data_IF_806272057477
#
_entry.id   IF_806272057477
#
_cell.length_a   1.000
_cell.length_b   1.000
_cell.length_c   1.000
_cell.angle_alpha   90.00
_cell.angle_beta   90.00
_cell.angle_gamma   90.00
#
_symmetry.space_group_name_H-M   'P 1'
#
loop_
_entity.id
_entity.type
_entity.pdbx_description
1 polymer ?
#
# COMPACT_ATOMS: atom_id res chain seq x y z
N UNK A 1 -17.85 4.44 5.19
CA UNK A 1 -18.75 4.78 5.58
C UNK A 1 -20.17 4.55 5.64
N UNK A 2 -20.10 4.03 4.20
CA UNK A 2 -21.42 3.27 3.79
C UNK A 2 -22.19 2.31 5.10
N UNK A 3 -20.99 1.55 4.84
CA UNK A 3 -21.51 0.26 5.56
C UNK A 3 -22.04 1.03 6.98
N UNK A 4 -21.23 1.26 7.53
CA UNK A 4 -21.23 1.99 9.07
C UNK A 4 -22.69 2.58 8.87
N UNK A 5 -22.82 3.91 8.53
CA UNK A 5 -24.44 4.48 8.63
C UNK A 5 -25.73 3.10 8.19
N UNK A 6 -25.32 2.16 7.53
CA UNK A 6 -26.65 0.92 7.22
C UNK A 6 -26.68 -0.10 8.56
N UNK A 7 -24.92 -0.25 9.39
CA UNK A 7 -25.15 -1.15 10.75
C UNK A 7 -26.07 0.33 11.69
N UNK A 8 -25.77 1.04 11.86
CA UNK A 8 -26.54 2.09 12.69
C UNK A 8 -27.74 2.31 12.42
N UNK A 9 -28.43 2.15 11.32
CA UNK A 9 -29.57 2.57 10.72
C UNK A 9 -30.15 0.84 10.88
N UNK A 10 -29.76 -0.20 10.76
CA UNK A 10 -30.27 -1.49 11.59
C UNK A 10 -30.24 -1.50 12.84
N UNK A 11 -29.30 -1.26 13.29
CA UNK A 11 -29.27 -1.13 14.90
C UNK A 11 -30.85 0.23 15.77
N UNK A 12 -30.99 1.14 14.85
CA UNK A 12 -31.95 2.17 15.28
C UNK A 12 -33.24 1.49 15.07
N UNK A 13 -33.65 0.44 13.51
CA UNK A 13 -34.48 -0.08 13.58
C UNK A 13 -34.95 -1.06 14.19
N UNK A 14 -33.68 -1.88 14.71
CA UNK A 14 -34.10 -3.08 16.04
C UNK A 14 -34.32 -2.40 17.21
N UNK A 15 -33.95 -1.02 17.49
CA UNK A 15 -34.68 -0.66 18.56
C UNK A 15 -35.79 -0.10 18.87
N UNK A 16 -36.27 0.20 17.56
CA UNK A 16 -37.76 1.03 17.30
C UNK A 16 -38.94 -0.49 17.43
N UNK A 17 -38.18 -1.64 16.52
CA UNK A 17 -38.73 -2.73 16.48
C UNK A 17 -39.08 -3.81 17.86
N UNK A 18 -37.89 -3.65 18.80
CA UNK A 18 -37.81 -4.10 19.95
C UNK A 18 -38.58 -3.40 21.41
N UNK A 19 -39.13 -1.84 21.28
CA UNK A 19 -39.53 -1.33 21.90
C UNK A 19 -41.29 -1.24 21.16
N UNK A 20 -41.42 -1.34 19.90
CA UNK A 20 -42.82 -1.22 19.49
C UNK A 20 -43.86 -2.90 19.34
N UNK A 21 -42.51 -4.15 19.52
CA UNK A 21 -43.36 -4.96 20.00
C UNK A 21 -43.52 -5.11 21.41
N UNK A 22 -42.95 -4.52 21.81
CA UNK A 22 -43.64 -4.32 23.78
C UNK A 22 -44.69 -4.19 24.12
N UNK A 23 -44.71 -2.63 23.35
CA UNK A 23 -46.42 -1.91 23.23
C UNK A 23 -47.38 -2.71 22.53
N UNK A 24 -47.08 -3.36 21.31
CA UNK A 24 -47.84 -4.19 20.85
C UNK A 24 -48.62 -5.54 21.62
N UNK A 25 -47.52 -6.00 22.60
CA UNK A 25 -47.76 -7.45 23.14
C UNK A 25 -49.03 -6.32 24.73
N UNK A 26 -48.09 -5.39 25.24
CA UNK A 26 -48.97 -4.47 26.08
C UNK A 26 -50.73 -4.09 25.41
N UNK A 27 -50.63 -3.68 24.49
CA UNK A 27 -52.09 -3.32 23.98
C UNK A 27 -52.96 -4.29 24.14
N UNK A 28 -52.19 -5.77 22.90
CA UNK A 28 -53.05 -6.77 23.17
C UNK A 28 -53.67 -7.45 24.64
N UNK A 29 -53.15 -7.12 25.74
CA UNK A 29 -53.31 -7.69 26.47
C UNK A 29 -54.21 -7.10 27.55
N UNK A 30 -54.40 -6.10 26.56
CA UNK A 30 -55.79 -5.22 27.25
C UNK A 30 -55.37 -3.90 27.95
N UNK A 31 -54.09 -3.36 28.03
CA UNK A 31 -53.29 -2.13 28.67
C UNK A 31 -53.89 -0.92 27.76
N UNK A 32 -54.47 -0.42 27.43
CA UNK A 32 -55.23 1.00 27.02
C UNK A 32 -54.34 2.26 27.15
N UNK A 33 -53.76 2.44 28.25
CA UNK A 33 -53.10 3.58 28.94
C UNK A 33 -51.86 3.59 29.52
N UNK A 34 -51.17 4.04 29.00
CA UNK A 34 -49.63 4.23 29.41
C UNK A 34 -49.48 3.76 31.53
N UNK A 35 -48.61 2.82 31.71
CA UNK A 35 -48.65 2.42 33.10
C UNK A 35 -48.32 3.79 34.22
N UNK A 36 -48.81 4.09 34.56
CA UNK A 36 -48.59 4.67 35.98
C UNK A 36 -47.43 4.68 36.97
N UNK A 37 -47.25 2.87 36.94
CA UNK A 37 -46.38 2.05 37.88
C UNK A 37 -45.35 2.26 37.75
N UNK A 38 -44.42 2.67 38.49
CA UNK A 38 -42.96 2.41 38.17
C UNK A 38 -42.30 0.94 38.04
N UNK A 39 -42.92 0.05 38.43
CA UNK A 39 -42.41 -1.55 38.47
C UNK A 39 -42.59 -2.01 37.07
N UNK A 40 -43.47 -1.54 36.31
CA UNK A 40 -43.79 -1.63 34.69
C UNK A 40 -43.15 -0.94 33.75
N UNK A 41 -42.48 0.35 33.97
CA UNK A 41 -41.43 0.75 32.99
C UNK A 41 -39.79 0.25 33.85
N UNK A 42 -39.66 -0.16 35.02
CA UNK A 42 -38.27 -1.12 35.39
C UNK A 42 -38.51 -2.66 34.68
N UNK A 43 -39.64 -2.88 34.12
CA UNK A 43 -39.86 -4.45 33.65
C UNK A 43 -39.24 -4.33 32.37
N UNK A 44 -39.97 -2.98 31.74
CA UNK A 44 -39.60 -2.64 30.07
C UNK A 44 -38.31 -2.53 30.15
N UNK A 45 -37.56 -1.87 31.34
CA UNK A 45 -36.24 -1.54 31.20
C UNK A 45 -35.52 -3.01 30.99
N UNK A 46 -35.87 -3.43 31.99
CA UNK A 46 -35.33 -5.19 31.94
C UNK A 46 -35.34 -5.63 30.68
N UNK A 47 -36.97 -5.84 29.82
CA UNK A 47 -36.31 -6.74 28.59
C UNK A 47 -36.25 -5.90 27.46
N UNK A 48 -35.98 -4.39 27.47
CA UNK A 48 -35.20 -3.54 26.20
C UNK A 48 -33.92 -3.58 26.83
N UNK A 49 -33.36 -3.32 27.88
CA UNK A 49 -31.84 -3.39 28.48
C UNK A 49 -31.14 -5.33 27.95
N UNK A 50 -32.08 -6.33 28.23
CA UNK A 50 -31.98 -7.85 28.00
C UNK A 50 -31.72 -7.88 26.60
N UNK A 51 -32.26 -7.36 25.73
CA UNK A 51 -32.07 -7.44 24.11
C UNK A 51 -31.32 -6.70 23.60
N UNK A 52 -30.99 -4.96 24.20
CA UNK A 52 -30.15 -4.34 23.64
C UNK A 52 -29.04 -4.89 24.34
N UNK A 53 -28.46 -5.20 25.15
CA UNK A 53 -27.17 -5.44 25.84
C UNK A 53 -26.41 -6.24 24.29
N UNK A 54 -26.82 -7.41 24.69
CA UNK A 54 -26.19 -8.37 23.22
C UNK A 54 -26.19 -7.52 22.11
N UNK A 55 -27.09 -6.86 21.58
CA UNK A 55 -27.08 -6.61 20.06
C UNK A 55 -25.95 -5.38 20.46
N UNK A 56 -25.95 -4.34 21.17
CA UNK A 56 -24.62 -3.43 20.88
C UNK A 56 -23.16 -3.89 21.41
N UNK A 57 -23.34 -4.84 22.07
CA UNK A 57 -21.50 -6.14 22.14
C UNK A 57 -21.62 -6.26 20.85
N UNK A 58 -22.36 -7.03 20.04
CA UNK A 58 -22.28 -6.97 19.38
C UNK A 58 -21.77 -6.23 17.97
N UNK A 59 -22.62 -5.19 17.88
CA UNK A 59 -22.40 -3.86 17.21
C UNK A 59 -20.68 -3.28 17.36
N UNK A 60 -20.79 -3.29 18.95
CA UNK A 60 -19.16 -3.11 19.34
C UNK A 60 -18.04 -3.91 18.93
N UNK A 61 -18.40 -5.03 18.77
CA UNK A 61 -17.65 -6.19 18.47
C UNK A 61 -16.99 -6.21 17.21
N UNK A 62 -18.13 -5.98 16.17
CA UNK A 62 -17.79 -5.59 14.71
C UNK A 62 -17.49 -3.92 14.44
N UNK A 63 -17.04 -3.33 15.05
CA UNK A 63 -16.74 -1.81 15.10
C UNK A 63 -15.76 -1.85 15.49
N UNK A 64 -15.03 -2.54 16.40
CA UNK A 64 -13.41 -3.18 16.74
C UNK A 64 -12.57 -3.72 15.92
N UNK A 65 -13.57 -4.73 15.16
CA UNK A 65 -13.05 -5.67 14.44
C UNK A 65 -12.79 -4.72 13.21
N UNK A 66 -13.37 -4.00 12.55
CA UNK A 66 -13.34 -3.12 11.06
C UNK A 66 -12.08 -1.99 11.27
N UNK A 67 -12.55 -1.30 12.95
CA UNK A 67 -11.15 -0.62 13.23
C UNK A 67 -10.05 -1.25 13.29
N UNK A 68 -9.78 -2.43 14.03
CA UNK A 68 -8.65 -3.21 13.94
C UNK A 68 -7.89 -3.63 12.22
N UNK A 69 -8.61 -3.82 11.18
CA UNK A 69 -8.72 -4.43 10.27
C UNK A 69 -8.07 -3.25 9.61
N UNK A 70 -8.55 -1.90 9.36
CA UNK A 70 -8.47 -0.64 8.81
C UNK A 70 -6.79 -0.21 9.01
N UNK A 71 -6.59 -0.27 10.64
CA UNK A 71 -5.31 0.04 11.85
C UNK A 71 -4.34 -0.66 10.92
N UNK A 72 -4.51 -2.23 11.38
CA UNK A 72 -3.54 -3.10 10.61
C UNK A 72 -2.64 -2.70 9.19
N UNK A 73 -3.95 -2.88 8.41
CA UNK A 73 -3.81 -2.12 7.27
C UNK A 73 -2.86 -0.65 6.32
N UNK A 74 -2.75 0.17 7.38
CA UNK A 74 -2.36 1.30 7.60
C UNK A 74 -1.06 1.43 7.92
N UNK A 75 -0.77 0.29 9.19
CA UNK A 75 0.27 -0.13 9.84
C UNK A 75 1.29 -0.59 8.71
N UNK A 76 0.65 -1.64 7.84
CA UNK A 76 1.30 -2.37 6.90
C UNK A 76 2.12 -1.12 6.10
N UNK A 77 0.88 -0.63 5.28
CA UNK A 77 1.62 0.34 4.25
C UNK A 77 2.68 1.01 4.53
N UNK A 78 2.63 1.53 5.96
CA UNK A 78 3.72 2.20 6.98
C UNK A 78 5.14 1.67 5.97
N UNK A 79 4.94 0.63 6.96
CA UNK A 79 6.29 -0.15 7.22
C UNK A 79 7.03 -0.62 5.93
N UNK A 80 6.14 -0.63 4.72
CA UNK A 80 6.16 -0.79 3.43
C UNK A 80 7.18 0.48 3.20
N UNK A 81 6.03 1.55 3.37
CA UNK A 81 7.18 2.57 3.05
C UNK A 81 8.24 3.13 3.56
N UNK A 82 8.34 2.77 4.89
CA UNK A 82 9.84 2.85 5.34
C UNK A 82 10.61 1.77 4.82
N UNK A 83 10.19 0.55 4.89
CA UNK A 83 11.54 -0.02 3.77
C UNK A 83 11.48 0.16 2.37
N UNK A 84 10.54 0.75 1.87
CA UNK A 84 10.97 1.77 0.61
C UNK A 84 11.68 2.58 0.48
N UNK A 85 11.78 3.50 1.53
CA UNK A 85 12.91 4.74 1.89
C UNK A 85 13.96 3.89 2.49
N UNK A 86 14.52 3.18 3.05
CA UNK A 86 15.75 2.52 3.52
C UNK A 86 16.36 2.28 2.08
N UNK A 87 15.79 1.47 0.72
CA UNK A 87 15.86 1.04 -0.14
C UNK A 87 16.27 1.76 -0.82
N UNK A 88 15.43 2.98 -1.28
CA UNK A 88 15.49 4.29 -1.77
C UNK A 88 17.19 5.06 -0.97
N UNK A 89 17.24 5.29 -0.14
CA UNK A 89 18.39 6.01 0.61
C UNK A 89 20.02 5.43 0.35
N UNK A 90 19.68 3.86 0.13
CA UNK A 90 20.91 2.95 -0.13
C UNK A 90 20.86 3.09 -1.44
N UNK A 91 20.11 2.88 -2.73
CA UNK A 91 20.44 3.23 -3.84
C UNK A 91 21.23 4.17 -4.35
N UNK A 92 20.72 5.18 -3.63
CA UNK A 92 21.22 6.36 -4.26
C UNK A 92 22.55 6.75 -3.58
N UNK A 93 22.60 5.91 -2.30
CA UNK A 93 24.06 5.85 -1.71
C UNK A 93 25.03 5.02 -2.77
N UNK A 94 24.37 3.90 -3.14
CA UNK A 94 25.75 3.28 -4.22
C UNK A 94 25.70 3.98 -5.61
N UNK A 95 24.85 4.82 -5.80
CA UNK A 95 24.59 5.80 -6.92
C UNK A 95 25.51 6.89 -6.86
N UNK A 96 25.88 7.05 -6.04
CA UNK A 96 26.92 8.43 -5.43
C UNK A 96 27.98 8.07 -4.94
N UNK A 97 28.23 6.78 -4.17
CA UNK A 97 29.49 6.47 -3.37
C UNK A 97 30.50 6.52 -4.69
N UNK A 98 31.82 7.10 -4.52
CA UNK A 98 32.78 6.71 -5.54
C UNK A 98 33.15 5.26 -5.58
N UNK A 99 32.95 5.22 -7.02
CA UNK A 99 33.64 4.09 -7.48
C UNK A 99 35.28 4.02 -7.82
N UNK A 100 35.63 3.44 -6.35
CA UNK A 100 37.04 3.05 -6.41
C UNK A 100 37.42 1.77 -7.27
N UNK A 101 37.10 1.24 -8.56
CA UNK A 101 37.79 0.11 -9.45
C UNK A 101 38.54 0.86 -10.29
N UNK A 102 39.63 0.24 -10.06
CA UNK A 102 40.97 0.99 -11.50
C UNK A 102 40.22 0.57 -12.85
N UNK A 103 39.24 -0.03 -13.24
CA UNK A 103 38.91 -0.60 -14.55
C UNK A 103 38.45 0.62 -15.57
N UNK A 104 39.01 1.58 -15.44
CA UNK A 104 38.95 2.86 -16.24
C UNK A 104 40.26 3.54 -16.26
N UNK A 105 41.12 3.31 -15.53
CA UNK A 105 42.24 4.02 -15.21
C UNK A 105 42.05 5.49 -14.11
N UNK A 106 43.04 6.02 -13.66
CA UNK A 106 43.22 6.67 -12.45
C UNK A 106 42.26 8.26 -12.70
N UNK A 107 42.14 8.59 -13.86
CA UNK A 107 40.94 9.06 -14.21
C UNK A 107 40.12 9.39 -13.62
N UNK A 108 39.18 8.17 -13.96
CA UNK A 108 37.81 8.28 -13.94
C UNK A 108 37.62 6.94 -12.03
N UNK A 109 38.89 7.25 -11.34
CA UNK A 109 39.42 6.25 -9.97
C UNK A 109 38.34 7.31 -8.65
N UNK A 110 37.02 6.67 -8.76
CA UNK A 110 36.56 7.85 -7.10
C UNK A 110 35.76 8.43 -7.51
N UNK A 111 35.28 8.72 -8.92
CA UNK A 111 33.96 9.57 -9.53
C UNK A 111 32.96 8.90 -8.94
N UNK A 112 31.68 9.40 -8.66
CA UNK A 112 30.57 8.44 -8.45
C UNK A 112 30.44 7.75 -9.82
N UNK A 113 29.55 6.13 -8.97
CA UNK A 113 29.08 5.44 -10.04
C UNK A 113 28.30 6.18 -11.09
N UNK A 114 27.60 7.02 -11.18
CA UNK A 114 26.15 7.70 -11.60
C UNK A 114 27.11 8.05 -12.75
N UNK A 115 28.38 8.75 -12.56
CA UNK A 115 29.14 9.68 -13.35
C UNK A 115 29.37 8.90 -14.62
N UNK A 116 30.01 7.77 -14.11
CA UNK A 116 30.59 6.30 -14.77
C UNK A 116 30.13 5.60 -15.74
N UNK A 117 28.51 5.43 -15.50
CA UNK A 117 27.57 4.68 -15.81
C UNK A 117 26.85 5.82 -17.31
N UNK A 118 26.57 7.20 -17.05
CA UNK A 118 26.80 8.25 -18.19
C UNK A 118 27.99 8.37 -18.54
N UNK A 119 29.37 8.48 -18.85
CA UNK A 119 30.80 8.22 -19.31
C UNK A 119 30.24 6.94 -20.93
N UNK A 120 29.65 5.71 -19.52
CA UNK A 120 29.66 4.68 -20.94
C UNK A 120 28.61 4.91 -21.44
N UNK A 121 27.64 4.99 -20.85
CA UNK A 121 26.08 5.10 -22.12
C UNK A 121 26.68 6.36 -23.04
N UNK A 122 26.86 7.36 -22.82
CA UNK A 122 27.05 8.12 -24.38
C UNK A 122 28.68 7.65 -24.98
N UNK A 123 28.58 6.57 -24.84
CA UNK A 123 30.26 6.37 -25.92
C UNK A 123 31.41 6.49 -25.53
N UNK A 124 31.92 7.62 -24.19
CA UNK A 124 33.17 8.55 -23.82
C UNK A 124 34.15 7.73 -23.48
N UNK A 125 33.37 6.56 -22.98
CA UNK A 125 33.98 5.24 -22.48
C UNK A 125 33.48 4.18 -23.17
N UNK A 126 34.43 2.99 -23.23
CA UNK A 126 34.07 1.79 -23.50
C UNK A 126 33.86 0.98 -22.15
N UNK A 127 33.07 0.14 -22.20
CA UNK A 127 32.74 -0.80 -21.00
C UNK A 127 33.35 -1.94 -21.15
N UNK A 128 33.59 -2.44 -19.67
CA UNK A 128 34.16 -3.70 -19.83
C UNK A 128 33.14 -4.70 -18.62
N UNK A 129 34.12 -6.08 -18.68
CA UNK A 129 33.36 -7.11 -17.75
C UNK A 129 33.00 -7.07 -16.51
N UNK A 130 33.80 -6.33 -15.84
CA UNK A 130 34.25 -6.03 -14.71
C UNK A 130 32.75 -5.03 -13.82
N UNK A 131 33.31 -3.97 -15.12
CA UNK A 131 31.63 -2.78 -14.96
C UNK A 131 30.43 -3.35 -14.95
N UNK A 132 29.97 -4.59 -16.19
CA UNK A 132 29.15 -4.43 -16.89
C UNK A 132 28.38 -5.29 -15.61
N UNK A 133 29.40 -6.62 -14.92
CA UNK A 133 29.00 -7.05 -13.80
C UNK A 133 28.54 -6.74 -12.27
N UNK A 134 28.76 -5.58 -12.60
CA UNK A 134 28.57 -4.54 -10.96
C UNK A 134 27.19 -4.00 -11.67
N UNK A 135 27.15 -3.15 -12.82
CA UNK A 135 26.06 -2.56 -13.19
C UNK A 135 25.05 -3.49 -13.24
N UNK A 136 25.03 -4.91 -13.97
CA UNK A 136 23.95 -6.19 -13.48
C UNK A 136 23.46 -6.07 -12.47
N UNK A 137 24.84 -6.49 -11.20
CA UNK A 137 24.44 -6.35 -9.76
C UNK A 137 23.20 -5.43 -9.29
N UNK A 138 23.84 -4.20 -9.67
CA UNK A 138 23.15 -2.93 -9.37
C UNK A 138 21.61 -2.77 -9.93
N UNK A 139 21.85 -3.46 -11.16
CA UNK A 139 20.00 -3.70 -11.64
C UNK A 139 19.12 -4.85 -11.10
N UNK A 140 19.69 -6.00 -10.95
CA UNK A 140 19.31 -6.75 -10.05
C UNK A 140 18.25 -6.47 -8.74
N UNK A 141 19.37 -5.69 -7.95
CA UNK A 141 18.83 -4.72 -7.02
C UNK A 141 17.95 -3.72 -6.49
N UNK A 142 18.11 -2.84 -7.64
CA UNK A 142 17.03 -2.31 -8.26
C UNK A 142 15.53 -2.92 -8.88
N UNK A 143 15.41 -4.30 -9.28
CA UNK A 143 14.31 -4.82 -10.06
C UNK A 143 13.90 -5.54 -9.47
N UNK A 144 13.93 -6.12 -7.85
CA UNK A 144 14.00 -6.19 -6.29
C UNK A 144 13.02 -5.30 -5.91
N UNK A 145 13.84 -3.74 -5.73
CA UNK A 145 12.80 -2.27 -5.04
C UNK A 145 12.01 -2.19 -6.33
N UNK A 146 11.64 -2.30 -7.44
CA UNK A 146 11.01 -2.28 -8.44
C UNK A 146 9.69 -3.11 -8.36
N UNK A 147 9.80 -4.38 -7.84
CA UNK A 147 8.91 -5.15 -7.31
C UNK A 147 7.81 -5.07 -6.00
N UNK A 148 8.65 -3.88 -5.24
CA UNK A 148 8.50 -3.75 -3.70
C UNK A 148 7.52 -2.76 -4.02
N UNK A 149 7.85 -1.82 -5.15
CA UNK A 149 7.08 -0.37 -5.29
C UNK A 149 5.70 -1.12 -6.24
N UNK A 150 5.68 -1.86 -7.06
CA UNK A 150 4.45 -2.39 -7.84
C UNK A 150 3.94 -3.39 -6.63
N UNK A 151 4.36 -3.73 -5.47
CA UNK A 151 3.49 -4.41 -4.52
C UNK A 151 2.78 -3.29 -3.62
N UNK A 152 3.79 -2.42 -3.42
CA UNK A 152 3.22 -0.67 -2.33
C UNK A 152 2.22 -0.31 -3.23
N UNK A 153 2.83 0.24 -4.43
CA UNK A 153 1.04 0.61 -5.53
C UNK A 153 -0.10 -0.35 -5.69
N UNK A 154 -0.01 -1.42 -5.53
CA UNK A 154 -1.42 -2.35 -5.50
C UNK A 154 -2.39 -2.16 -4.19
N UNK A 155 -1.28 -1.84 -3.64
CA UNK A 155 -1.77 -1.83 -1.94
C UNK A 155 -2.24 -0.09 -1.77
N UNK A 156 -1.68 0.51 -2.44
CA UNK A 156 -2.76 2.09 -2.51
C UNK A 156 -3.84 1.93 -3.16
N UNK A 157 -3.90 1.27 -4.02
CA UNK A 157 -5.05 1.05 -5.05
C UNK A 157 -6.14 0.36 -3.72
N UNK A 158 -5.93 -0.44 -3.06
CA UNK A 158 -6.57 -1.72 -2.55
C UNK A 158 -7.28 -0.39 -0.67
N UNK A 159 -6.67 0.49 -0.94
CA UNK A 159 -6.97 1.43 0.31
C UNK A 159 -8.43 1.70 0.27
N UNK A 160 -9.22 1.88 1.61
CA UNK A 160 -10.67 2.10 1.29
C UNK A 160 -10.62 3.47 1.34
N UNK A 161 -10.74 4.14 0.04
CA UNK A 161 -11.32 5.36 0.08
C UNK A 161 -12.57 5.54 -0.54
N UNK A 162 -13.01 6.64 0.21
CA UNK A 162 -14.61 7.17 -0.23
C UNK A 162 -14.54 7.26 -1.50
N UNK A 163 -15.44 6.80 -2.33
CA UNK A 163 -15.68 6.62 -3.84
C UNK A 163 -15.49 7.53 -4.58
N UNK A 164 -14.72 8.58 -4.50
CA UNK A 164 -14.21 9.66 -5.35
C UNK A 164 -12.55 9.95 -4.99
N UNK A 165 -11.71 9.09 -4.25
CA UNK A 165 -10.36 9.23 -4.35
C UNK A 165 -10.07 8.87 -5.11
N UNK A 166 -9.45 9.17 -6.50
CA UNK A 166 -9.08 8.82 -7.03
C UNK A 166 -7.69 8.42 -7.27
N UNK A 167 -7.48 7.31 -7.84
CA UNK A 167 -6.10 7.58 -8.33
C UNK A 167 -4.93 7.85 -7.94
N UNK A 168 -4.93 9.01 -7.79
CA UNK A 168 -4.10 10.05 -7.64
C UNK A 168 -2.75 10.15 -7.02
N UNK A 169 -2.82 9.14 -5.54
CA UNK A 169 -1.65 8.98 -4.61
C UNK A 169 -0.86 7.70 -5.55
N UNK A 170 -1.47 6.83 -5.53
CA UNK A 170 -0.93 5.93 -6.86
C UNK A 170 0.13 6.50 -7.85
N UNK A 171 -0.68 7.53 -8.35
CA UNK A 171 0.14 7.78 -9.65
C UNK A 171 1.01 8.84 -9.43
N UNK A 172 0.74 9.52 -7.92
CA UNK A 172 1.73 10.65 -7.61
C UNK A 172 2.88 10.02 -7.27
N UNK A 173 2.50 8.99 -6.46
CA UNK A 173 4.13 7.84 -5.90
C UNK A 173 4.83 7.52 -7.35
N UNK A 174 4.50 6.50 -8.20
CA UNK A 174 4.53 6.05 -9.37
C UNK A 174 5.36 7.18 -10.32
N UNK A 175 4.76 8.29 -10.35
CA UNK A 175 5.53 9.48 -11.32
C UNK A 175 7.21 9.81 -10.24
N UNK A 176 6.99 10.23 -8.84
CA UNK A 176 8.37 10.20 -8.46
C UNK A 176 9.49 9.00 -8.53
N UNK A 177 8.61 7.66 -8.81
CA UNK A 177 9.89 6.36 -8.98
C UNK A 177 10.28 6.87 -10.42
N UNK A 178 9.42 7.02 -11.12
CA UNK A 178 9.79 7.23 -12.77
C UNK A 178 10.79 8.39 -13.03
N UNK A 179 10.36 9.42 -12.66
CA UNK A 179 10.91 10.78 -12.58
C UNK A 179 12.52 10.63 -12.20
N UNK A 180 13.00 10.08 -10.89
CA UNK A 180 14.28 9.58 -10.37
C UNK A 180 14.76 8.83 -10.50
N UNK A 181 15.02 7.45 -11.09
CA UNK A 181 15.62 6.57 -11.55
C UNK A 181 15.02 5.87 -12.77
N UNK A 182 14.19 6.33 -13.66
CA UNK A 182 13.99 5.85 -15.37
C UNK A 182 15.37 6.80 -16.10
N UNK A 183 15.30 7.20 -15.95
CA UNK A 183 17.05 7.80 -16.84
C UNK A 183 18.11 7.12 -16.29
N UNK A 184 18.21 6.77 -15.27
CA UNK A 184 19.73 5.76 -15.26
C UNK A 184 19.59 4.45 -15.36
N UNK A 185 18.59 4.06 -15.22
CA UNK A 185 18.10 2.48 -15.45
C UNK A 185 18.22 2.04 -16.67
N UNK A 186 17.45 2.90 -17.66
CA UNK A 186 17.59 3.18 -18.84
C UNK A 186 19.01 2.78 -19.75
N UNK A 187 19.81 3.63 -18.98
CA UNK A 187 20.96 3.49 -19.45
C UNK A 187 22.15 2.35 -18.48
N UNK A 188 21.89 2.00 -17.34
CA UNK A 188 22.52 0.79 -17.82
C UNK A 188 21.89 -0.21 -17.93
N UNK A 189 20.69 -0.59 -18.29
CA UNK A 189 20.14 -1.16 -19.20
C UNK A 189 20.65 -1.57 -20.44
N UNK A 190 20.69 -0.39 -20.97
CA UNK A 190 21.88 -0.20 -22.36
C UNK A 190 22.82 -1.05 -22.59
N UNK A 191 23.64 -0.16 -21.33
CA UNK A 191 24.96 -0.98 -20.83
C UNK A 191 24.99 -2.51 -20.75
N UNK A 192 24.35 -3.14 -19.97
CA UNK A 192 24.56 -4.81 -19.70
C UNK A 192 23.87 -5.47 -20.61
N UNK A 193 22.82 -5.18 -21.59
CA UNK A 193 21.74 -5.83 -22.26
C UNK A 193 20.72 -6.81 -21.80
N UNK A 194 19.78 -7.02 -22.71
CA UNK A 194 18.39 -7.74 -22.15
C UNK A 194 18.81 -9.09 -21.71
N UNK A 195 19.68 -9.68 -22.28
CA UNK A 195 19.71 -11.46 -22.27
C UNK A 195 20.45 -11.62 -20.80
N UNK A 196 21.69 -10.52 -20.46
CA UNK A 196 22.01 -10.94 -19.40
C UNK A 196 21.40 -10.47 -18.01
N UNK A 197 20.52 -9.38 -18.08
CA UNK A 197 19.65 -9.37 -16.96
C UNK A 197 18.03 -10.26 -17.16
N UNK A 198 17.66 -11.05 -18.40
CA UNK A 198 16.96 -11.99 -18.13
C UNK A 198 18.00 -13.27 -17.58
N UNK A 199 18.68 -13.73 -17.35
CA UNK A 199 19.88 -14.88 -17.34
C UNK A 199 19.98 -14.76 -15.25
N UNK A 200 19.91 -13.14 -14.80
CA UNK A 200 20.38 -13.10 -13.63
C UNK A 200 18.51 -12.81 -12.65
N UNK A 201 18.30 -12.01 -13.55
CA UNK A 201 16.73 -11.38 -12.68
C UNK A 201 15.79 -12.16 -13.02
N UNK A 202 15.23 -12.86 -11.74
CA UNK A 202 13.31 -13.32 -11.81
C UNK A 202 12.61 -12.50 -12.78
N UNK A 203 11.79 -13.99 -13.22
CA UNK A 203 10.96 -12.85 -14.30
C UNK A 203 9.80 -11.69 -13.61
N UNK A 204 9.61 -12.23 -12.32
CA UNK A 204 8.54 -11.24 -11.97
C UNK A 204 9.19 -10.13 -11.53
N UNK A 205 10.63 -9.86 -11.18
CA UNK A 205 11.11 -8.60 -10.97
C UNK A 205 11.47 -7.77 -12.00
N UNK A 206 12.01 -8.74 -13.26
CA UNK A 206 11.79 -8.48 -14.39
C UNK A 206 10.56 -7.78 -14.81
N UNK A 207 9.54 -8.10 -15.17
CA UNK A 207 8.52 -7.70 -15.25
C UNK A 207 8.07 -6.22 -14.27
N UNK A 208 8.23 -6.34 -13.28
CA UNK A 208 7.90 -5.20 -11.93
C UNK A 208 8.70 -4.02 -12.04
N UNK A 209 10.20 -4.35 -13.22
CA UNK A 209 10.87 -3.57 -13.48
C UNK A 209 10.14 -2.62 -14.59
N UNK A 210 10.26 -3.52 -15.85
CA UNK A 210 9.36 -2.71 -16.70
C UNK A 210 8.23 -2.19 -16.18
N UNK A 211 7.35 -2.02 -15.75
CA UNK A 211 6.14 -2.04 -15.66
C UNK A 211 6.61 -0.10 -14.23
N UNK A 212 7.65 -0.59 -13.46
CA UNK A 212 7.86 0.59 -12.57
C UNK A 212 8.69 2.10 -13.60
N UNK A 213 9.77 1.47 -14.41
CA UNK A 213 10.81 1.89 -14.54
C UNK A 213 10.37 2.83 -15.87
N UNK A 214 9.49 1.99 -16.65
CA UNK A 214 9.29 2.73 -17.76
C UNK A 214 10.24 1.72 -18.86
N UNK A 215 9.91 0.19 -18.31
CA UNK A 215 9.71 -0.75 -20.59
C UNK A 215 8.52 -0.59 -20.76
N UNK A 216 7.85 0.62 -21.07
CA UNK A 216 6.58 0.98 -21.71
C UNK A 216 6.64 1.14 -22.71
N UNK A 217 6.79 0.42 -24.23
CA UNK A 217 6.82 0.69 -25.32
C UNK A 217 7.24 1.41 -26.33
N UNK A 218 8.51 0.83 -26.33
CA UNK A 218 8.92 0.89 -28.30
C UNK A 218 8.78 -0.69 -28.49
N UNK A 219 7.54 -0.91 -30.07
CA UNK A 219 8.02 -1.61 -30.24
C UNK A 219 8.46 -0.79 -31.99
#
# INVERSE_FOLDING_TARGET
MREFRFSLIVFTALLVIVAGVYFLIMLNGGQISLSTSNQDWASFGAYFGGVLAPAASLLAGYLVYKSFRSNTYQQKLLVIREALGRLDQQLEHNLYTPFNNDCFGEEYRGLPLRTIVYAVSNGELESNERFDGAVLSLLHNISILAHSILTYLKLLERFPTEETDTNWLRNLEHHYWIEKYSPICTRMKTIVGKNAMQQKIKENQLESFRVIFNGGYDL
#
